data_IF_786601968399
#
_entry.id   IF_786601968399
#
_cell.length_a   1.000
_cell.length_b   1.000
_cell.length_c   1.000
_cell.angle_alpha   90.00
_cell.angle_beta   90.00
_cell.angle_gamma   90.00
#
_symmetry.space_group_name_H-M   'P 1'
#
loop_
_entity.id
_entity.type
_entity.pdbx_description
1 polymer ?
#
# COMPACT_ATOMS: atom_id res chain seq x y z
N UNK A 1 -1.72 8.09 52.61
CA UNK A 1 -1.51 6.50 51.84
C UNK A 1 -0.75 7.30 50.80
N UNK A 2 0.80 7.23 50.28
CA UNK A 2 1.33 7.86 49.53
C UNK A 2 1.43 7.52 48.03
N UNK A 3 1.30 8.36 47.15
CA UNK A 3 0.56 8.10 45.72
C UNK A 3 1.97 7.47 44.89
N UNK A 4 2.31 6.23 44.33
CA UNK A 4 2.65 5.07 43.63
C UNK A 4 2.76 6.40 42.34
N UNK A 5 4.63 7.17 42.13
CA UNK A 5 4.59 7.50 40.95
C UNK A 5 5.30 6.21 40.08
N UNK A 6 4.78 5.90 39.03
CA UNK A 6 4.73 4.55 38.08
C UNK A 6 5.71 5.85 36.92
N UNK A 7 6.57 5.45 36.32
CA UNK A 7 7.26 6.01 35.16
C UNK A 7 6.60 5.63 34.34
N UNK A 8 5.99 6.71 33.58
CA UNK A 8 5.34 6.26 31.56
C UNK A 8 6.64 6.12 31.10
N UNK A 9 7.01 4.96 30.46
CA UNK A 9 7.98 4.41 29.58
C UNK A 9 7.45 5.32 28.43
N UNK A 10 7.88 6.24 28.09
CA UNK A 10 7.44 6.75 26.52
C UNK A 10 7.78 6.05 25.36
N UNK A 11 7.32 5.76 24.99
CA UNK A 11 7.54 4.71 23.86
C UNK A 11 8.00 5.84 22.15
N UNK A 12 9.20 5.27 22.07
CA UNK A 12 9.79 5.89 21.26
C UNK A 12 9.04 5.52 19.92
N UNK A 13 7.98 6.16 19.12
CA UNK A 13 7.58 6.24 18.19
C UNK A 13 8.50 6.86 17.13
N UNK A 14 9.62 6.47 16.55
CA UNK A 14 10.08 6.83 15.67
C UNK A 14 9.17 7.16 14.17
N UNK A 15 8.18 8.26 14.28
CA UNK A 15 7.58 8.63 13.25
C UNK A 15 8.54 9.72 12.53
N UNK A 16 9.72 8.96 11.83
CA UNK A 16 10.55 9.10 10.64
C UNK A 16 10.24 9.63 9.71
N UNK A 17 10.08 11.15 8.87
CA UNK A 17 10.11 11.57 7.83
C UNK A 17 8.43 11.97 7.19
N UNK A 18 7.70 13.29 7.86
CA UNK A 18 6.11 13.26 7.20
C UNK A 18 6.44 13.96 5.67
N UNK A 19 7.61 14.13 4.96
CA UNK A 19 7.22 14.96 3.86
C UNK A 19 7.43 14.61 2.34
N UNK A 20 7.39 12.76 2.14
CA UNK A 20 6.99 12.19 0.59
C UNK A 20 5.82 11.28 0.62
N UNK A 21 4.74 11.74 1.83
CA UNK A 21 3.74 10.77 2.15
C UNK A 21 2.32 10.49 1.19
N UNK A 22 2.09 11.58 0.51
CA UNK A 22 0.75 11.45 0.35
C UNK A 22 1.25 10.25 -1.16
N UNK A 23 2.07 9.79 -1.91
CA UNK A 23 1.84 8.76 -2.61
C UNK A 23 2.67 7.58 -2.35
N UNK A 24 3.07 7.40 -1.30
CA UNK A 24 3.80 6.26 -0.48
C UNK A 24 2.51 6.11 0.33
N UNK A 25 1.70 6.16 0.60
CA UNK A 25 0.52 6.05 2.12
C UNK A 25 -0.45 5.50 1.31
N UNK A 26 -0.84 5.97 -0.17
CA UNK A 26 -1.61 5.56 -0.89
C UNK A 26 -1.26 4.52 -1.85
N UNK A 27 0.19 3.55 -1.54
CA UNK A 27 0.58 2.28 -2.51
C UNK A 27 0.68 1.76 -0.82
N UNK A 28 0.28 2.24 0.60
CA UNK A 28 0.31 1.17 0.94
C UNK A 28 -1.14 0.99 2.13
N UNK A 29 -2.22 1.49 1.20
CA UNK A 29 -3.76 1.80 1.53
C UNK A 29 -4.08 0.91 0.18
N UNK A 30 -3.42 0.79 -0.70
CA UNK A 30 -3.76 0.31 -2.15
C UNK A 30 -3.26 -1.28 -2.10
N UNK A 31 -3.87 -2.67 -2.55
CA UNK A 31 -3.40 -3.41 -2.75
C UNK A 31 -1.93 -3.60 -3.61
N UNK A 32 -0.91 -3.92 -3.75
CA UNK A 32 0.41 -4.04 -4.43
C UNK A 32 0.80 -5.24 -4.14
N UNK A 33 1.36 -5.81 -5.19
CA UNK A 33 2.03 -7.04 -5.20
C UNK A 33 3.64 -6.89 -5.67
N UNK A 34 4.22 -7.77 -4.54
CA UNK A 34 6.21 -8.35 -4.64
C UNK A 34 6.31 -8.18 -6.50
N UNK A 35 5.24 -9.23 -7.14
CA UNK A 35 5.90 -9.81 -8.22
C UNK A 35 5.26 -9.22 -9.41
N UNK A 36 5.61 -9.05 -10.74
CA UNK A 36 4.84 -8.67 -11.83
C UNK A 36 3.81 -10.01 -12.55
N UNK A 37 4.35 -11.03 -11.89
CA UNK A 37 3.42 -12.31 -12.20
C UNK A 37 2.54 -12.25 -11.35
N UNK A 38 2.40 -11.87 -10.11
CA UNK A 38 1.37 -12.24 -9.52
C UNK A 38 0.15 -10.51 -9.24
N UNK A 39 0.60 -9.57 -9.68
CA UNK A 39 0.03 -8.30 -10.24
C UNK A 39 -0.90 -9.25 -11.90
N UNK A 40 -0.56 -9.71 -12.49
CA UNK A 40 -0.87 -9.84 -13.48
C UNK A 40 -1.92 -10.92 -13.60
N UNK A 41 -1.53 -11.95 -12.56
CA UNK A 41 -2.43 -13.07 -12.46
C UNK A 41 -3.65 -12.40 -11.30
N UNK A 42 -3.42 -10.90 -10.28
CA UNK A 42 -4.54 -10.68 -10.18
C UNK A 42 -5.52 -9.36 -11.17
N UNK A 43 -4.82 -9.15 -11.90
CA UNK A 43 -5.53 -8.61 -13.04
C UNK A 43 -6.66 -9.39 -13.58
N UNK A 44 -6.00 -10.14 -14.55
CA UNK A 44 -6.73 -11.61 -15.03
C UNK A 44 -7.82 -11.79 -14.71
N UNK A 45 -7.97 -11.98 -13.11
CA UNK A 45 -9.28 -12.39 -12.02
C UNK A 45 -9.77 -11.66 -12.34
N UNK A 46 -9.72 -10.39 -12.32
CA UNK A 46 -10.22 -9.27 -12.47
C UNK A 46 -10.55 -8.80 -13.41
N UNK A 47 -10.58 -9.13 -14.39
CA UNK A 47 -10.79 -9.03 -16.17
C UNK A 47 -11.84 -9.90 -15.80
N UNK A 48 -11.77 -11.14 -15.86
CA UNK A 48 -12.86 -12.52 -15.45
C UNK A 48 -13.74 -12.27 -14.85
N UNK A 49 -13.42 -11.96 -13.40
CA UNK A 49 -14.99 -10.88 -12.85
C UNK A 49 -15.29 -10.02 -13.36
N UNK A 50 -14.30 -9.00 -14.09
CA UNK A 50 -15.28 -8.03 -14.78
C UNK A 50 -15.00 -7.71 -15.92
N UNK A 51 -15.66 -8.51 -16.92
CA UNK A 51 -15.52 -8.58 -18.33
C UNK A 51 -15.35 -7.31 -19.45
N UNK A 52 -16.08 -6.16 -18.68
CA UNK A 52 -16.12 -4.85 -18.85
C UNK A 52 -14.67 -3.66 -18.42
N UNK A 53 -13.67 -4.55 -17.70
CA UNK A 53 -13.02 -3.63 -17.17
C UNK A 53 -11.60 -4.11 -17.58
N UNK A 54 -10.65 -3.44 -18.31
CA UNK A 54 -9.34 -3.43 -18.32
C UNK A 54 -8.32 -2.82 -17.57
N UNK A 55 -7.85 -4.15 -16.88
CA UNK A 55 -6.88 -3.59 -15.67
C UNK A 55 -4.95 -4.35 -16.20
N UNK A 56 -4.49 -3.23 -16.05
CA UNK A 56 -3.02 -2.82 -16.74
C UNK A 56 -2.25 -3.01 -15.39
N UNK A 57 -0.98 -3.27 -15.52
CA UNK A 57 0.19 -3.48 -14.37
C UNK A 57 1.26 -2.52 -14.71
N UNK A 58 1.30 -1.78 -13.79
CA UNK A 58 2.68 -1.15 -13.94
C UNK A 58 3.41 -1.22 -12.21
N UNK A 59 4.81 -0.71 -12.05
CA UNK A 59 5.73 -1.11 -11.53
C UNK A 59 5.40 1.02 -10.84
N UNK A 60 4.90 0.88 -9.35
CA UNK A 60 5.69 2.16 -9.12
C UNK A 60 6.81 2.49 -8.15
N UNK A 61 6.95 3.90 -8.93
CA UNK A 61 8.36 4.52 -8.50
C UNK A 61 8.70 4.67 -7.01
N UNK A 62 8.01 5.06 -6.07
CA UNK A 62 7.53 5.22 -4.95
C UNK A 62 7.91 3.89 -3.74
N UNK A 63 7.16 2.89 -3.74
CA UNK A 63 7.37 1.75 -3.36
C UNK A 63 7.50 0.56 -4.20
N UNK A 64 7.86 0.92 -5.02
CA UNK A 64 8.62 -0.21 -5.98
C UNK A 64 7.52 -1.55 -6.29
N UNK A 65 6.90 -1.81 -5.71
CA UNK A 65 5.93 -2.35 -6.26
C UNK A 65 4.66 -2.74 -7.13
N UNK A 66 4.43 -3.93 -7.39
CA UNK A 66 3.50 -3.41 -8.39
C UNK A 66 1.61 -3.27 -8.24
N UNK A 67 1.46 -2.37 -8.90
CA UNK A 67 0.01 -2.23 -8.58
C UNK A 67 -0.75 -2.00 -9.98
N UNK A 68 -2.19 -2.48 -9.58
CA UNK A 68 -3.11 -2.26 -10.32
C UNK A 68 -3.86 -1.00 -11.29
N UNK A 69 -3.89 -0.72 -12.32
CA UNK A 69 -4.71 0.51 -12.34
C UNK A 69 -5.92 -0.04 -13.96
N UNK A 70 -7.11 0.47 -13.74
CA UNK A 70 -7.98 0.29 -14.83
C UNK A 70 -7.72 1.44 -15.79
N UNK A 71 -7.85 0.39 -17.33
CA UNK A 71 -7.71 1.52 -18.28
C UNK A 71 -9.32 1.04 -18.46
N UNK A 72 -9.85 2.17 -18.21
CA UNK A 72 -10.98 3.03 -18.91
C UNK A 72 -11.16 3.10 -20.27
N UNK A 73 -11.33 1.99 -21.15
CA UNK A 73 -11.49 2.15 -22.63
C UNK A 73 -12.70 3.19 -23.08
#
# INVERSE_FOLDING_TARGET
MPRRNYPKNSQKSQKTSLMSITGLANCQKKRHFSTEVKARQAADTQELVNSNLSIDVYRCEWCKGWHLTSKNS
#
